data_IF_915560813630
#
_entry.id   IF_915560813630
#
_cell.length_a   1.000
_cell.length_b   1.000
_cell.length_c   1.000
_cell.angle_alpha   90.00
_cell.angle_beta   90.00
_cell.angle_gamma   90.00
#
_symmetry.space_group_name_H-M   'P 1'
#
loop_
_entity.id
_entity.type
_entity.pdbx_description
1 polymer ?
#
# COMPACT_ATOMS: atom_id res chain seq x y z
N UNK A 1 4.84 6.45 18.80
CA UNK A 1 4.30 4.61 18.79
C UNK A 1 2.38 4.75 17.83
N UNK A 2 2.55 3.74 17.45
CA UNK A 2 1.28 3.79 16.47
C UNK A 2 0.51 2.54 16.83
N UNK A 3 -0.86 2.20 16.80
CA UNK A 3 -1.98 1.06 16.90
C UNK A 3 -2.01 0.87 15.74
N UNK A 4 -2.37 -0.72 15.55
CA UNK A 4 -3.00 -1.18 14.81
C UNK A 4 -4.51 -0.92 14.73
N UNK A 5 -5.61 -0.22 14.24
CA UNK A 5 -7.00 -0.66 14.32
C UNK A 5 -7.36 -1.80 14.48
N UNK A 6 -8.19 -2.00 15.25
CA UNK A 6 -8.61 -3.95 15.40
C UNK A 6 -9.28 -4.17 14.30
N UNK A 7 -9.14 -5.33 13.55
CA UNK A 7 -9.69 -5.99 12.53
C UNK A 7 -9.99 -7.51 12.66
N UNK A 8 -10.81 -7.94 12.12
CA UNK A 8 -10.99 -9.80 11.98
C UNK A 8 -10.05 -10.54 12.28
N UNK A 9 -8.57 -9.85 11.48
CA UNK A 9 -7.33 -11.03 11.59
C UNK A 9 -6.13 -9.63 11.63
N UNK A 10 -5.76 -10.06 12.94
CA UNK A 10 -4.93 -8.77 13.63
C UNK A 10 -3.13 -9.18 12.86
N UNK A 11 -3.43 -9.18 11.59
CA UNK A 11 -2.03 -9.37 10.92
C UNK A 11 -2.24 -7.61 10.28
N UNK A 12 -0.55 -7.26 11.13
CA UNK A 12 -0.30 -6.52 10.08
C UNK A 12 0.28 -5.94 9.29
N UNK A 13 0.18 -6.57 8.11
CA UNK A 13 0.72 -6.86 6.15
C UNK A 13 -0.62 -5.89 5.48
N UNK A 14 0.19 -5.08 4.67
CA UNK A 14 -0.66 -5.05 3.84
C UNK A 14 -1.03 -3.21 4.30
N UNK A 15 -2.04 -2.67 3.31
CA UNK A 15 -2.56 -1.48 4.00
C UNK A 15 -3.69 -1.56 5.28
N UNK A 16 -3.32 -0.64 6.09
CA UNK A 16 -3.72 -0.79 7.42
C UNK A 16 -3.88 0.56 7.69
N UNK A 17 -5.37 0.99 8.58
CA UNK A 17 -5.12 2.01 9.83
C UNK A 17 -4.37 2.35 10.74
N UNK A 18 -3.42 3.07 10.87
CA UNK A 18 -3.12 3.26 12.07
C UNK A 18 -3.45 3.83 12.98
N UNK A 19 -3.80 4.31 14.22
CA UNK A 19 -3.92 5.64 15.54
C UNK A 19 -2.46 6.15 15.81
N UNK A 20 -2.22 7.50 15.38
CA UNK A 20 -0.98 7.67 16.00
C UNK A 20 -1.39 8.40 17.82
N UNK A 21 0.01 7.30 18.75
CA UNK A 21 -0.29 8.21 19.96
C UNK A 21 0.39 9.36 20.53
N UNK A 22 1.46 9.94 19.60
CA UNK A 22 2.29 10.98 19.87
C UNK A 22 2.61 11.65 18.80
N UNK A 23 2.83 12.60 18.68
CA UNK A 23 3.18 13.98 17.40
C UNK A 23 4.31 13.29 16.49
N UNK A 24 4.11 12.86 15.51
CA UNK A 24 5.27 12.49 14.10
C UNK A 24 4.89 13.43 13.70
N UNK A 25 6.01 14.03 12.61
CA UNK A 25 6.15 14.43 11.63
C UNK A 25 5.51 15.69 11.41
N UNK A 26 4.86 16.46 12.27
CA UNK A 26 3.56 17.38 12.26
C UNK A 26 2.47 16.56 12.25
N UNK A 27 2.43 15.56 13.01
CA UNK A 27 0.73 14.69 12.42
C UNK A 27 0.14 14.53 14.12
N UNK A 28 -1.27 15.07 14.16
CA UNK A 28 -1.51 15.38 15.93
C UNK A 28 -1.98 13.82 16.05
N UNK A 29 -1.21 13.71 17.52
CA UNK A 29 -2.03 12.12 18.41
C UNK A 29 -3.41 12.10 18.17
N UNK A 30 -3.53 11.07 18.03
CA UNK A 30 -4.95 10.76 17.95
C UNK A 30 -5.48 10.31 15.97
N UNK A 31 -4.58 11.00 15.25
CA UNK A 31 -5.04 10.95 14.06
C UNK A 31 -4.28 9.34 13.28
N UNK A 32 -5.80 9.24 12.60
CA UNK A 32 -5.34 7.89 11.65
C UNK A 32 -4.39 8.12 10.40
N UNK A 33 -4.12 6.97 10.28
CA UNK A 33 -2.77 6.94 9.33
C UNK A 33 -3.03 5.64 8.23
N UNK A 34 -3.16 5.74 7.26
CA UNK A 34 -2.78 4.91 5.98
C UNK A 34 -1.38 3.81 6.02
N UNK A 35 -1.05 3.08 7.21
CA UNK A 35 0.73 2.63 6.65
C UNK A 35 0.49 1.22 5.60
N UNK A 36 1.39 1.27 4.98
CA UNK A 36 1.63 0.19 3.80
C UNK A 36 2.86 -0.86 4.64
N UNK A 37 2.39 -2.01 4.93
CA UNK A 37 3.66 -2.88 5.88
C UNK A 37 4.05 -4.13 4.42
N UNK A 38 4.75 -4.01 3.74
CA UNK A 38 4.95 -5.46 2.84
C UNK A 38 6.18 -6.28 2.95
N UNK A 39 5.62 -7.28 2.34
CA UNK A 39 6.91 -8.46 1.64
C UNK A 39 7.41 -8.42 1.24
N UNK A 40 6.40 -7.75 0.27
CA UNK A 40 6.54 -7.75 -1.47
C UNK A 40 8.09 -7.49 -2.08
N UNK A 41 8.99 -8.29 -3.17
CA UNK A 41 10.15 -8.08 -3.46
C UNK A 41 10.20 -6.72 -4.28
N UNK A 42 11.51 -6.36 -5.25
CA UNK A 42 11.20 -5.04 -5.96
C UNK A 42 10.53 -5.71 -7.67
N UNK A 43 9.76 -5.08 -7.61
CA UNK A 43 8.96 -5.61 -9.17
C UNK A 43 7.45 -6.33 -8.93
N UNK A 44 7.63 -6.09 -7.65
CA UNK A 44 5.84 -6.12 -7.27
C UNK A 44 5.14 -5.14 -6.75
N UNK A 45 3.86 -4.90 -6.94
CA UNK A 45 3.06 -4.39 -6.15
C UNK A 45 2.41 -4.64 -4.67
N UNK A 46 1.98 -4.25 -3.86
CA UNK A 46 1.09 -4.76 -2.76
C UNK A 46 0.12 -3.97 -2.61
N UNK A 47 -0.75 -5.42 -2.14
CA UNK A 47 -2.40 -5.32 -2.52
C UNK A 47 -2.67 -4.67 -0.78
N UNK A 48 -3.35 -4.19 -0.51
CA UNK A 48 -4.09 -3.68 0.75
C UNK A 48 -3.99 -4.32 1.57
N UNK A 49 -4.90 -5.99 0.95
CA UNK A 49 -5.02 -7.21 2.07
C UNK A 49 -3.22 -7.88 2.27
N UNK A 50 -2.42 -7.46 2.05
CA UNK A 50 -0.71 -7.80 2.01
C UNK A 50 -0.53 -8.51 1.10
N UNK A 51 -1.35 -9.26 -0.03
CA UNK A 51 -0.63 -10.13 -1.33
C UNK A 51 0.32 -9.33 -1.91
N UNK A 52 0.80 -10.43 -3.00
CA UNK A 52 1.77 -9.78 -3.81
C UNK A 52 1.30 -10.49 -4.90
N UNK A 53 1.34 -9.06 -6.47
CA UNK A 53 0.77 -9.02 -7.81
C UNK A 53 2.54 -8.35 -8.52
N UNK A 54 2.54 -8.94 -9.67
CA UNK A 54 3.70 -8.47 -10.33
C UNK A 54 3.31 -6.76 -10.28
N UNK A 55 4.57 -6.00 -10.86
CA UNK A 55 3.94 -4.40 -10.78
C UNK A 55 3.46 -3.90 -12.21
N UNK A 56 3.31 -5.31 -13.02
CA UNK A 56 3.01 -4.78 -14.53
C UNK A 56 1.94 -5.26 -14.57
N UNK A 57 0.55 -6.15 -13.61
CA UNK A 57 -0.63 -6.09 -13.16
C UNK A 57 -1.53 -4.97 -12.36
N UNK A 58 -0.30 -4.17 -12.23
CA UNK A 58 -0.96 -2.55 -11.24
C UNK A 58 -2.01 -1.98 -11.96
N UNK A 59 -3.03 -1.37 -12.47
CA UNK A 59 -4.03 -0.93 -13.32
C UNK A 59 -3.91 -1.14 -14.52
N UNK A 60 -3.94 -3.30 -14.72
CA UNK A 60 -3.77 -3.59 -16.05
C UNK A 60 -5.61 -3.61 -16.63
N UNK A 61 -6.23 -2.81 -15.80
CA UNK A 61 -8.15 -3.20 -16.20
C UNK A 61 -8.23 -4.85 -15.92
N UNK A 62 -7.30 -5.54 -15.12
CA UNK A 62 -8.22 -7.14 -14.31
C UNK A 62 -8.01 -6.96 -12.97
N UNK A 63 -8.14 -7.55 -12.38
CA UNK A 63 -8.83 -7.87 -10.91
C UNK A 63 -7.71 -8.86 -10.52
N UNK A 64 -6.81 -8.43 -9.63
CA UNK A 64 -5.56 -9.59 -9.85
C UNK A 64 -5.46 -9.59 -7.98
N UNK A 65 -5.33 -8.23 -7.32
CA UNK A 65 -5.95 -8.73 -5.84
C UNK A 65 -7.11 -8.85 -5.55
N UNK A 66 -6.90 -9.79 -4.31
CA UNK A 66 -8.37 -10.32 -4.07
C UNK A 66 -9.63 -8.89 -3.36
N UNK A 67 -9.00 -7.81 -2.83
CA UNK A 67 -9.20 -6.64 -2.51
C UNK A 67 -9.54 -5.52 -3.31
N UNK A 68 -9.10 -6.01 -4.74
CA UNK A 68 -9.01 -5.03 -5.85
C UNK A 68 -8.37 -3.97 -5.63
N UNK A 69 -7.25 -4.02 -4.58
CA UNK A 69 -6.28 -2.34 -4.91
C UNK A 69 -5.45 -2.27 -5.77
N UNK A 70 -5.30 -3.64 -6.65
CA UNK A 70 -4.66 -2.81 -8.01
C UNK A 70 -5.23 -2.55 -9.31
N UNK A 71 -6.74 -2.26 -9.11
CA UNK A 71 -7.44 -1.50 -9.28
C UNK A 71 -8.30 0.16 -9.05
N UNK A 72 -7.38 -0.26 -7.70
CA UNK A 72 -7.92 1.59 -7.48
C UNK A 72 -6.81 3.10 -7.34
N UNK A 73 -7.50 3.59 -7.77
CA UNK A 73 -6.69 4.99 -7.66
C UNK A 73 -6.06 5.16 -9.48
N UNK A 74 -6.39 4.47 -10.05
CA UNK A 74 -5.83 4.44 -11.41
C UNK A 74 -6.12 5.62 -12.16
N UNK A 75 -5.17 5.96 -12.92
CA UNK A 75 -5.85 7.21 -13.91
C UNK A 75 -5.74 6.45 -15.23
N UNK A 76 -6.64 6.23 -16.37
CA UNK A 76 -6.35 6.41 -17.90
C UNK A 76 -5.58 7.54 -18.22
N UNK A 77 -4.56 6.95 -18.32
CA UNK A 77 -4.07 7.77 -19.56
C UNK A 77 -4.34 7.66 -20.95
N UNK A 78 -5.11 9.03 -21.58
CA UNK A 78 -5.15 9.05 -22.95
C UNK A 78 -4.57 9.54 -23.50
N UNK A 79 -3.62 8.82 -24.01
CA UNK A 79 -2.48 8.89 -25.26
C UNK A 79 -3.45 9.30 -26.48
N UNK A 80 -2.96 10.93 -26.88
CA UNK A 80 -3.63 11.45 -27.88
C UNK A 80 -2.87 10.63 -29.38
N UNK A 81 -3.70 10.81 -30.53
CA UNK A 81 -2.85 10.07 -31.95
C UNK A 81 -1.33 10.97 -32.33
N UNK A 82 -1.25 12.06 -31.27
CA UNK A 82 0.59 12.78 -31.75
C UNK A 82 1.23 12.40 -30.75
N UNK A 83 0.82 11.47 -29.80
CA UNK A 83 1.70 10.77 -28.65
C UNK A 83 3.10 9.92 -29.35
N UNK A 84 3.81 10.76 -28.97
CA UNK A 84 5.60 10.67 -29.35
C UNK A 84 6.25 9.38 -28.25
N UNK A 85 5.59 7.97 -28.80
CA UNK A 85 5.82 6.78 -27.72
C UNK A 85 7.72 7.04 -27.44
N UNK A 86 8.31 7.50 -28.20
CA UNK A 86 9.70 8.07 -27.75
C UNK A 86 9.81 8.82 -26.82
N UNK A 87 8.81 9.41 -25.97
CA UNK A 87 8.68 10.22 -24.76
C UNK A 87 8.06 9.56 -24.08
N UNK A 88 7.92 9.54 -22.60
CA UNK A 88 7.53 8.45 -21.58
C UNK A 88 6.00 9.82 -21.21
N UNK A 89 4.72 9.12 -20.68
CA UNK A 89 3.48 10.28 -21.06
C UNK A 89 3.75 11.42 -19.51
N UNK A 90 3.80 13.08 -20.34
CA UNK A 90 4.07 13.57 -18.94
C UNK A 90 3.63 13.13 -18.25
N UNK A 91 4.07 13.14 -17.08
CA UNK A 91 3.35 12.54 -15.82
C UNK A 91 2.59 14.26 -15.47
N UNK A 92 1.18 13.69 -14.90
CA UNK A 92 0.16 14.39 -14.36
C UNK A 92 1.35 15.02 -13.23
N UNK A 93 1.22 16.67 -14.16
CA UNK A 93 1.97 17.46 -13.27
C UNK A 93 1.21 18.11 -12.00
N UNK A 94 1.64 16.53 -10.40
CA UNK A 94 0.89 17.27 -9.50
C UNK A 94 2.34 17.26 -8.40
N UNK A 95 3.15 18.19 -9.22
CA UNK A 95 4.75 18.36 -8.18
C UNK A 95 5.41 17.29 -8.06
N UNK A 96 6.59 17.31 -8.98
CA UNK A 96 7.92 16.83 -8.83
C UNK A 96 8.25 16.72 -6.98
N UNK A 97 7.34 16.28 -6.54
CA UNK A 97 7.70 16.18 -4.89
C UNK A 97 8.73 15.02 -5.15
N UNK A 98 10.04 14.89 -5.13
CA UNK A 98 11.01 14.01 -5.06
C UNK A 98 10.89 13.08 -3.84
N UNK A 99 10.14 11.69 -4.55
CA UNK A 99 10.10 10.60 -3.22
C UNK A 99 10.76 10.73 -2.45
N UNK A 100 10.30 10.87 -0.85
CA UNK A 100 11.19 11.41 0.25
C UNK A 100 11.37 9.78 0.54
N UNK A 101 12.56 9.50 0.63
CA UNK A 101 13.33 8.35 0.81
C UNK A 101 12.15 7.94 1.99
N UNK A 102 12.09 6.57 1.70
CA UNK A 102 11.07 6.41 2.53
C UNK A 102 11.29 5.99 4.38
N UNK A 103 10.70 6.51 4.81
CA UNK A 103 10.66 6.71 6.29
C UNK A 103 11.42 5.28 6.85
N UNK A 104 12.22 5.20 7.98
CA UNK A 104 12.32 4.14 8.29
C UNK A 104 11.46 3.89 9.79
N UNK A 105 10.48 3.06 9.26
CA UNK A 105 10.12 2.74 10.34
C UNK A 105 10.28 1.40 11.32
N UNK A 106 10.92 1.67 12.70
CA UNK A 106 11.01 0.54 13.10
C UNK A 106 9.58 -0.03 13.88
N UNK A 107 9.13 -1.25 13.22
CA UNK A 107 8.17 -2.19 14.26
C UNK A 107 8.49 -3.30 15.45
N UNK A 108 8.33 -2.58 16.32
CA UNK A 108 8.10 -3.79 17.31
C UNK A 108 7.06 -4.92 17.73
N UNK A 109 7.02 -5.76 17.34
CA UNK A 109 5.35 -6.94 16.82
C UNK A 109 5.80 -7.50 18.18
N UNK A 110 4.63 -7.51 19.03
CA UNK A 110 4.08 -8.73 20.04
C UNK A 110 2.97 -8.86 19.63
N UNK A 111 3.35 -10.67 19.94
CA UNK A 111 2.40 -11.56 19.32
C UNK A 111 1.99 -12.66 21.01
N UNK A 112 0.86 -12.12 21.07
CA UNK A 112 0.31 -12.65 22.03
C UNK A 112 -0.49 -13.71 22.41
N UNK A 113 -1.28 -14.32 21.23
CA UNK A 113 -1.46 -15.22 20.73
C UNK A 113 -1.55 -15.47 19.23
N UNK A 114 -1.40 -16.50 18.88
CA UNK A 114 -1.61 -17.23 17.38
C UNK A 114 -3.08 -18.31 17.57
N UNK A 115 -3.71 -18.08 16.51
CA UNK A 115 -5.14 -19.48 16.42
C UNK A 115 -4.47 -20.15 14.86
N UNK A 116 -4.39 -21.11 15.18
CA UNK A 116 -4.09 -21.60 13.73
C UNK A 116 -5.40 -22.42 13.72
N UNK A 117 -6.00 -21.95 12.45
CA UNK A 117 -7.10 -23.03 11.94
C UNK A 117 -6.56 -23.79 10.95
N UNK A 118 -6.54 -25.27 10.67
CA UNK A 118 -6.72 -26.16 9.62
C UNK A 118 -8.07 -26.57 9.36
N UNK A 119 -8.23 -26.05 8.25
CA UNK A 119 -9.55 -26.79 7.57
C UNK A 119 -8.80 -28.78 7.05
N UNK A 120 -9.67 -28.97 7.81
CA UNK A 120 -9.48 -30.49 7.79
C UNK A 120 -10.30 -30.82 6.21
N UNK A 121 -9.73 -31.40 5.47
CA UNK A 121 -9.93 -31.79 4.24
C UNK A 121 -11.19 -33.03 4.12
#
# INVERSE_FOLDING_TARGET
MALLAKTMYDLPIGRKNWTLYEEYCGQDPGEDRLLLLTRCGSGSYSCDDGTCVPIHERCDLKVDCSDKSDERGCSVVKVQTDYRTDIPPPGALRGSVDPLPPLPITLHIVIDKIDVFTSSM
#
